data_IF_130587889376
#
_entry.id   IF_130587889376
#
_cell.length_a   1.000
_cell.length_b   1.000
_cell.length_c   1.000
_cell.angle_alpha   90.00
_cell.angle_beta   90.00
_cell.angle_gamma   90.00
#
_symmetry.space_group_name_H-M   'P 1'
#
loop_
_entity.id
_entity.type
_entity.pdbx_description
1 polymer ?
#
# COMPACT_ATOMS: atom_id res chain seq x y z
N UNK A 1 -51.61 24.86 5.28
CA UNK A 1 -50.82 24.77 4.49
C UNK A 1 -49.27 24.60 4.89
N UNK A 2 -48.88 23.76 4.80
CA UNK A 2 -47.40 23.19 5.98
C UNK A 2 -46.26 23.32 4.70
N UNK A 3 -45.58 24.42 4.26
CA UNK A 3 -44.24 24.41 3.45
C UNK A 3 -43.02 23.50 3.91
N UNK A 4 -42.66 22.56 3.60
CA UNK A 4 -42.00 21.40 4.18
C UNK A 4 -40.18 22.16 3.19
N UNK A 5 -39.82 23.07 3.26
CA UNK A 5 -38.14 23.23 3.05
C UNK A 5 -37.45 22.02 3.30
N UNK A 6 -37.09 21.13 2.56
CA UNK A 6 -36.14 20.10 2.88
C UNK A 6 -34.64 20.79 2.17
N UNK A 7 -33.93 21.05 3.49
CA UNK A 7 -32.55 21.60 3.53
C UNK A 7 -31.84 20.18 2.67
N UNK A 8 -31.46 20.23 1.64
CA UNK A 8 -30.11 19.42 0.59
C UNK A 8 -29.16 19.53 1.45
N UNK A 9 -28.01 18.95 1.92
CA UNK A 9 -26.75 19.26 2.18
C UNK A 9 -26.18 18.94 0.76
N UNK A 10 -25.36 19.39 0.53
CA UNK A 10 -24.29 19.56 -0.71
C UNK A 10 -23.37 18.43 0.13
N UNK A 11 -23.25 17.51 -0.61
CA UNK A 11 -22.09 16.48 -0.38
C UNK A 11 -21.02 17.15 -1.14
N UNK A 12 -20.41 17.06 -0.01
CA UNK A 12 -18.73 17.73 -0.21
C UNK A 12 -17.87 16.49 -0.87
N UNK A 13 -17.41 16.39 -2.05
CA UNK A 13 -17.12 15.51 -2.90
C UNK A 13 -15.55 15.10 -2.32
N UNK A 14 -15.37 13.95 -1.87
CA UNK A 14 -14.41 13.57 -1.24
C UNK A 14 -12.67 14.16 -2.24
N UNK A 15 -11.68 14.63 -1.88
CA UNK A 15 -10.74 15.05 -2.73
C UNK A 15 -10.17 13.46 -3.06
N UNK A 16 -9.77 13.52 -4.18
CA UNK A 16 -9.35 12.33 -5.03
C UNK A 16 -7.19 12.68 -4.75
N UNK A 17 -6.75 12.38 -3.88
CA UNK A 17 -5.13 12.45 -3.40
C UNK A 17 -4.82 11.47 -4.63
N UNK A 18 -3.74 12.03 -5.39
CA UNK A 18 -3.30 10.99 -6.25
C UNK A 18 -2.16 10.09 -5.72
N UNK A 19 -2.28 8.94 -6.34
CA UNK A 19 -1.66 7.76 -5.41
C UNK A 19 -0.14 7.96 -5.51
N UNK A 20 0.69 8.43 -4.25
CA UNK A 20 1.93 8.53 -4.39
C UNK A 20 2.70 7.54 -5.03
N UNK A 21 3.32 7.76 -5.77
CA UNK A 21 4.70 7.16 -6.45
C UNK A 21 5.88 6.60 -5.59
N UNK A 22 6.35 5.41 -5.44
CA UNK A 22 7.14 5.12 -4.49
C UNK A 22 8.53 5.68 -5.09
N UNK A 23 9.43 6.84 -4.62
CA UNK A 23 10.53 7.34 -5.10
C UNK A 23 11.68 6.25 -5.74
N UNK A 24 12.53 6.73 -7.12
CA UNK A 24 13.62 5.30 -7.03
C UNK A 24 14.42 5.05 -5.96
N UNK A 25 15.14 5.73 -4.75
CA UNK A 25 15.49 5.02 -3.79
C UNK A 25 14.78 4.33 -2.65
N UNK A 26 13.78 4.21 -2.72
CA UNK A 26 12.94 3.57 -1.89
C UNK A 26 12.39 2.36 -3.31
N UNK A 27 12.29 2.17 -3.52
CA UNK A 27 12.29 0.71 -5.04
C UNK A 27 13.73 0.16 -4.81
N UNK A 28 15.25 0.80 -4.86
CA UNK A 28 15.97 0.46 -4.66
C UNK A 28 16.38 -0.38 -3.35
N UNK A 29 15.79 0.54 -2.36
CA UNK A 29 16.11 0.20 -0.95
C UNK A 29 15.22 -1.70 -0.79
N UNK A 30 13.93 -1.26 -1.45
CA UNK A 30 13.26 -2.45 -1.84
C UNK A 30 14.01 -3.54 -2.21
N UNK A 31 14.17 -3.13 -2.72
CA UNK A 31 15.17 -4.78 -3.99
C UNK A 31 16.13 -5.48 -3.40
N UNK A 32 17.29 -4.30 -2.51
CA UNK A 32 18.03 -5.19 -1.16
C UNK A 32 17.42 -6.18 -0.05
N UNK A 33 16.34 -6.01 0.23
CA UNK A 33 15.51 -6.25 1.22
C UNK A 33 15.08 -6.98 0.91
N UNK A 34 14.30 -7.91 -0.25
CA UNK A 34 14.27 -8.66 -1.05
C UNK A 34 15.16 -9.46 -1.64
N UNK A 35 15.90 -9.25 -2.05
CA UNK A 35 17.12 -9.68 -2.02
C UNK A 35 18.12 -10.74 -1.03
N UNK A 36 17.97 -9.72 -0.27
CA UNK A 36 18.91 -10.47 0.86
C UNK A 36 17.78 -11.15 2.38
N UNK A 37 16.67 -11.76 2.46
CA UNK A 37 15.85 -12.27 3.31
C UNK A 37 15.77 -12.99 4.11
N UNK A 38 17.42 -13.68 4.26
CA UNK A 38 18.01 -14.45 5.61
C UNK A 38 18.64 -12.64 6.64
N UNK A 39 18.97 -12.08 5.97
CA UNK A 39 19.53 -10.54 6.61
C UNK A 39 18.73 -9.69 7.63
N UNK A 40 17.15 -9.92 7.16
CA UNK A 40 16.26 -9.30 7.46
C UNK A 40 14.95 -9.76 7.88
N UNK A 41 15.39 -11.73 8.54
CA UNK A 41 14.39 -12.51 9.05
C UNK A 41 14.11 -11.95 10.41
N UNK A 42 14.76 -11.30 11.04
CA UNK A 42 14.17 -10.35 12.20
C UNK A 42 13.39 -9.39 11.60
N UNK A 43 12.52 -8.69 10.66
CA UNK A 43 12.26 -7.53 10.40
C UNK A 43 11.02 -8.13 9.12
N UNK A 44 10.23 -8.54 9.85
CA UNK A 44 8.96 -9.06 8.97
C UNK A 44 7.91 -7.78 8.28
N UNK A 45 8.22 -7.04 8.68
CA UNK A 45 7.30 -5.55 8.16
C UNK A 45 8.11 -4.96 7.81
N UNK A 46 9.23 -4.73 7.73
CA UNK A 46 10.57 -3.92 6.45
C UNK A 46 10.21 -4.96 5.59
N UNK A 47 10.44 -5.87 5.81
CA UNK A 47 10.11 -6.98 4.42
C UNK A 47 8.81 -6.81 3.53
N UNK A 48 7.68 -6.76 4.38
CA UNK A 48 6.41 -6.48 3.98
C UNK A 48 6.18 -5.03 3.54
N UNK A 49 7.07 -4.05 3.87
CA UNK A 49 7.05 -3.06 3.28
C UNK A 49 7.82 -2.55 2.27
N UNK A 50 9.23 -3.14 1.80
CA UNK A 50 9.84 -3.93 0.67
C UNK A 50 9.09 -4.22 -0.42
N UNK A 51 8.31 -5.01 -0.18
CA UNK A 51 7.71 -5.78 -0.86
C UNK A 51 6.06 -5.37 -1.61
N UNK A 52 5.15 -4.41 -1.01
CA UNK A 52 4.45 -3.41 -1.33
C UNK A 52 4.89 -2.05 -1.96
N UNK A 53 6.28 -1.76 -1.87
CA UNK A 53 7.07 -0.88 -2.55
C UNK A 53 7.12 -1.30 -4.10
N UNK A 54 7.46 -2.73 -4.22
CA UNK A 54 7.75 -2.72 -5.55
C UNK A 54 6.21 -3.32 -6.20
N UNK A 55 5.74 -3.33 -5.16
CA UNK A 55 3.95 -3.93 -6.14
C UNK A 55 3.37 -2.62 -6.43
N UNK A 56 3.59 -1.24 -5.33
CA UNK A 56 3.39 -0.17 -5.80
C UNK A 56 3.98 0.49 -7.22
N UNK A 57 5.46 0.01 -7.23
CA UNK A 57 6.22 0.68 -8.38
C UNK A 57 6.08 -0.24 -9.39
N UNK A 58 5.36 -1.45 -9.93
CA UNK A 58 4.47 -2.22 -10.70
C UNK A 58 3.29 -1.44 -11.25
N UNK A 59 2.69 -0.59 -10.47
CA UNK A 59 1.65 0.43 -10.60
C UNK A 59 -0.08 -1.12 -10.24
N UNK A 60 0.52 -1.70 -9.57
CA UNK A 60 -0.24 -3.09 -8.71
C UNK A 60 -1.04 -2.23 -6.94
N UNK A 61 -2.41 -2.41 -7.61
CA UNK A 61 -2.78 -1.73 -6.29
C UNK A 61 -3.42 -3.54 -5.57
N UNK A 62 -2.66 -3.20 -4.22
CA UNK A 62 -2.88 -4.49 -3.61
C UNK A 62 -4.01 -3.82 -2.95
N UNK A 63 -5.47 -4.89 -2.44
CA UNK A 63 -6.19 -4.59 -1.43
C UNK A 63 -5.89 -5.55 -0.15
N UNK A 64 -6.36 -4.80 0.86
CA UNK A 64 -5.90 -4.95 2.74
C UNK A 64 -5.74 -6.57 2.81
N UNK A 65 -6.34 -7.74 2.36
CA UNK A 65 -6.63 -8.86 2.03
C UNK A 65 -5.30 -9.23 1.26
N UNK A 66 -4.85 -8.92 0.32
CA UNK A 66 -3.72 -9.35 -0.65
C UNK A 66 -1.99 -8.57 0.48
N UNK A 67 -2.59 -7.34 0.90
CA UNK A 67 -1.57 -7.01 2.06
C UNK A 67 -1.68 -8.21 3.19
N UNK A 68 -2.44 -8.36 3.60
CA UNK A 68 -2.28 -9.93 4.85
C UNK A 68 -1.84 -10.86 4.46
N UNK A 69 -2.19 -11.07 3.37
CA UNK A 69 -1.78 -12.53 2.62
C UNK A 69 -0.55 -12.41 2.33
N UNK A 70 0.43 -10.98 2.39
CA UNK A 70 1.82 -11.06 1.30
C UNK A 70 2.50 -11.33 2.21
N UNK A 71 3.49 -12.31 1.82
CA UNK A 71 4.13 -13.56 2.26
C UNK A 71 5.11 -12.92 3.20
N UNK A 72 5.24 -13.23 4.52
CA UNK A 72 5.93 -12.49 5.76
C UNK A 72 6.95 -13.87 5.52
N UNK A 73 6.85 -14.84 5.57
CA UNK A 73 7.40 -16.34 4.49
C UNK A 73 8.49 -15.96 3.68
N UNK A 74 10.14 -16.54 3.91
CA UNK A 74 10.85 -16.63 2.99
C UNK A 74 10.36 -17.62 1.89
N UNK A 75 11.19 -17.29 0.62
CA UNK A 75 11.51 -18.59 -0.56
C UNK A 75 11.87 -19.32 0.66
N UNK A 76 11.22 -20.71 0.81
CA UNK A 76 12.24 -21.84 1.42
C UNK A 76 12.78 -22.46 0.75
N UNK A 77 14.30 -22.89 0.85
CA UNK A 77 15.21 -23.52 0.04
C UNK A 77 15.46 -24.46 0.24
#
# INVERSE_FOLDING_TARGET
MANNTRFVMPQIATPRLPAAQPTPVFVANAREVVANPEQYADRPILRRLAWMTLMANAGRRLSTEQLAAAPVETPDA
#
